data_IF_320012146951
#
_entry.id   IF_320012146951
#
_cell.length_a   1.000
_cell.length_b   1.000
_cell.length_c   1.000
_cell.angle_alpha   90.00
_cell.angle_beta   90.00
_cell.angle_gamma   90.00
#
_symmetry.space_group_name_H-M   'P 1'
#
loop_
_entity.id
_entity.type
_entity.pdbx_description
1 polymer ?
#
# COMPACT_ATOMS: atom_id res chain seq x y z
N UNK A 1 -24.84 7.93 1.17
CA UNK A 1 -23.66 7.75 0.09
C UNK A 1 -24.77 8.00 -1.00
N UNK A 2 -24.48 9.30 -1.77
CA UNK A 2 -24.79 9.39 -3.03
C UNK A 2 -23.87 8.70 -4.28
N UNK A 3 -23.63 7.86 -4.63
CA UNK A 3 -22.80 7.20 -6.03
C UNK A 3 -23.88 8.15 -7.06
N UNK A 4 -22.95 9.18 -7.47
CA UNK A 4 -23.33 9.93 -8.63
C UNK A 4 -23.31 8.64 -10.32
N UNK A 5 -24.59 8.12 -9.93
CA UNK A 5 -24.71 6.77 -11.18
C UNK A 5 -24.91 7.30 -12.70
N UNK A 6 -25.06 8.57 -12.73
CA UNK A 6 -25.05 9.48 -13.76
C UNK A 6 -23.31 9.94 -14.30
N UNK A 7 -22.38 9.44 -13.68
CA UNK A 7 -21.19 9.87 -14.47
C UNK A 7 -20.76 8.52 -14.83
N UNK A 8 -20.36 9.15 -16.70
CA UNK A 8 -20.16 7.81 -17.65
C UNK A 8 -18.67 7.39 -17.19
N UNK A 9 -17.65 8.15 -16.87
CA UNK A 9 -16.25 8.14 -16.21
C UNK A 9 -16.44 6.58 -15.11
N UNK A 10 -17.51 6.31 -14.31
CA UNK A 10 -17.82 5.61 -13.06
C UNK A 10 -18.76 4.24 -13.80
N UNK A 11 -19.83 4.64 -14.25
CA UNK A 11 -20.86 3.82 -14.91
C UNK A 11 -20.34 3.19 -16.21
N UNK A 12 -19.56 3.78 -17.40
CA UNK A 12 -19.72 3.36 -18.42
C UNK A 12 -20.42 3.69 -19.36
N UNK A 13 -19.90 4.11 -20.63
CA UNK A 13 -20.91 4.51 -21.56
C UNK A 13 -21.73 3.06 -22.22
N UNK A 14 -23.25 3.09 -23.23
CA UNK A 14 -23.22 1.77 -23.51
C UNK A 14 -22.65 2.23 -24.95
N UNK A 15 -22.75 0.83 -24.90
CA UNK A 15 -21.54 0.58 -26.51
C UNK A 15 -22.12 -0.91 -27.10
N UNK A 16 -21.50 -1.63 -28.00
CA UNK A 16 -21.80 -2.76 -28.56
C UNK A 16 -20.51 -3.37 -28.28
N UNK A 17 -19.37 -3.18 -28.32
CA UNK A 17 -18.31 -3.66 -26.94
C UNK A 17 -17.10 -2.52 -26.00
N UNK A 18 -18.79 -3.27 -24.67
CA UNK A 18 -18.13 -2.61 -23.28
C UNK A 18 -17.01 -2.33 -23.39
N UNK A 19 -16.21 -3.75 -23.46
CA UNK A 19 -15.05 -3.66 -22.85
C UNK A 19 -14.04 -3.03 -23.57
N UNK A 20 -13.78 -2.56 -24.50
CA UNK A 20 -13.01 -1.66 -25.63
C UNK A 20 -13.63 0.28 -25.12
N UNK A 21 -14.96 0.23 -25.50
CA UNK A 21 -15.30 1.25 -25.35
C UNK A 21 -16.19 2.02 -24.29
N UNK A 22 -16.74 1.37 -23.32
CA UNK A 22 -17.33 1.91 -22.04
C UNK A 22 -16.51 2.85 -21.65
N UNK A 23 -15.57 2.62 -21.84
CA UNK A 23 -14.61 4.48 -21.23
C UNK A 23 -13.59 5.06 -21.98
N UNK A 24 -13.86 6.18 -21.87
CA UNK A 24 -13.06 7.01 -23.04
C UNK A 24 -11.49 6.74 -22.61
N UNK A 25 -10.99 6.55 -21.37
CA UNK A 25 -10.06 6.78 -20.93
C UNK A 25 -9.94 4.88 -20.57
N UNK A 26 -9.25 4.23 -20.94
CA UNK A 26 -8.87 2.69 -20.75
C UNK A 26 -7.76 3.20 -19.47
N UNK A 27 -8.41 3.24 -18.42
CA UNK A 27 -7.25 2.92 -17.16
C UNK A 27 -6.98 1.48 -16.88
N UNK A 28 -6.15 0.64 -17.59
CA UNK A 28 -5.95 -0.62 -17.63
C UNK A 28 -5.31 -0.48 -16.46
N UNK A 29 -5.37 -1.79 -15.36
CA UNK A 29 -4.58 -2.01 -14.29
C UNK A 29 -3.32 -2.86 -14.56
N UNK A 30 -3.28 -2.94 -16.04
CA UNK A 30 -1.79 -3.48 -16.72
C UNK A 30 -1.91 -2.42 -17.89
N UNK A 31 -0.31 -2.05 -17.91
CA UNK A 31 0.53 -1.15 -18.67
C UNK A 31 -0.38 -1.65 -20.19
N UNK A 32 -0.59 -0.59 -21.00
CA UNK A 32 -1.47 -0.72 -21.92
C UNK A 32 -0.19 -2.05 -23.09
N UNK A 33 -0.81 -2.61 -23.82
CA UNK A 33 -0.03 -3.79 -25.07
C UNK A 33 0.38 -2.85 -25.78
N UNK A 34 0.87 -1.94 -25.99
CA UNK A 34 1.89 -0.80 -26.68
C UNK A 34 3.67 -0.71 -26.01
N UNK A 35 3.71 -0.72 -24.71
CA UNK A 35 4.47 -0.74 -23.78
C UNK A 35 5.89 -1.63 -24.68
N UNK A 36 6.84 -1.01 -25.01
CA UNK A 36 8.29 -1.55 -25.58
C UNK A 36 9.13 -1.87 -24.62
N UNK A 37 9.59 -3.16 -24.24
CA UNK A 37 10.56 -3.81 -23.28
C UNK A 37 11.50 -2.74 -23.71
N UNK A 38 12.13 -2.73 -22.22
CA UNK A 38 13.56 -1.39 -22.44
C UNK A 38 14.49 -2.13 -22.71
N UNK A 39 15.80 -1.86 -23.36
CA UNK A 39 16.77 -2.89 -24.03
C UNK A 39 17.70 -2.92 -22.54
N UNK A 40 18.36 -4.15 -22.15
CA UNK A 40 18.98 -4.14 -20.68
C UNK A 40 19.84 -3.39 -20.30
N UNK A 41 20.77 -2.93 -21.43
CA UNK A 41 22.28 -1.43 -21.51
C UNK A 41 21.29 -0.45 -21.11
N UNK A 42 19.99 -0.22 -21.47
CA UNK A 42 19.32 0.91 -20.85
C UNK A 42 18.56 1.26 -20.29
N UNK A 43 18.27 -0.27 -19.41
CA UNK A 43 17.09 -0.23 -18.15
C UNK A 43 17.75 0.88 -17.26
N UNK A 44 19.02 1.05 -16.94
CA UNK A 44 19.79 1.60 -15.48
C UNK A 44 19.36 3.69 -15.44
N UNK A 45 19.64 4.23 -17.27
CA UNK A 45 19.76 5.45 -17.82
C UNK A 45 17.95 5.60 -18.11
N UNK A 46 17.15 4.69 -18.38
CA UNK A 46 15.62 4.56 -18.30
C UNK A 46 15.05 4.98 -16.96
N UNK A 47 15.69 4.24 -15.96
CA UNK A 47 15.19 4.22 -14.64
C UNK A 47 15.16 5.62 -13.79
N UNK A 48 16.89 6.43 -14.16
CA UNK A 48 17.53 7.55 -13.57
C UNK A 48 16.82 8.67 -14.01
N UNK A 49 16.50 8.47 -15.37
CA UNK A 49 15.83 9.59 -16.15
C UNK A 49 14.48 9.59 -15.56
N UNK A 50 13.51 8.18 -15.64
CA UNK A 50 12.45 8.44 -14.99
C UNK A 50 11.92 8.86 -13.15
N UNK A 51 12.91 8.92 -12.91
CA UNK A 51 13.30 9.03 -10.96
C UNK A 51 13.68 10.71 -11.00
N UNK A 52 14.61 10.82 -12.49
CA UNK A 52 14.88 12.62 -12.26
C UNK A 52 14.02 13.94 -12.34
N UNK A 53 12.77 13.38 -12.93
CA UNK A 53 12.01 14.23 -13.29
C UNK A 53 11.40 14.16 -11.74
N UNK A 54 10.56 15.35 -11.46
CA UNK A 54 9.86 16.19 -9.73
C UNK A 54 8.65 15.48 -10.33
N UNK A 55 8.25 14.94 -11.98
CA UNK A 55 6.70 14.76 -11.59
C UNK A 55 5.60 15.45 -11.28
N UNK A 56 4.00 15.83 -12.19
CA UNK A 56 3.38 16.67 -11.99
C UNK A 56 2.82 16.54 -10.24
N UNK A 57 2.17 17.92 -9.68
CA UNK A 57 1.61 18.19 -8.70
C UNK A 57 0.33 17.64 -8.98
N UNK A 58 0.24 16.69 -7.51
CA UNK A 58 -1.55 16.19 -7.69
C UNK A 58 -1.17 14.99 -6.61
N UNK A 59 -2.64 14.21 -6.18
CA UNK A 59 -2.21 13.50 -5.24
C UNK A 59 -1.24 12.37 -5.14
N UNK A 60 -0.52 12.15 -4.42
CA UNK A 60 0.59 10.98 -4.05
C UNK A 60 0.21 10.17 -2.98
N UNK A 61 1.08 9.10 -3.12
CA UNK A 61 0.46 7.41 -2.01
C UNK A 61 1.74 6.76 -1.80
N UNK A 62 2.50 7.05 -0.91
CA UNK A 62 3.67 5.68 -0.39
C UNK A 62 2.92 4.42 0.16
N UNK A 63 3.03 3.50 -1.09
CA UNK A 63 2.52 1.84 -0.37
C UNK A 63 4.32 1.18 -0.37
N UNK A 64 4.02 0.52 0.93
CA UNK A 64 5.16 0.03 1.45
C UNK A 64 4.67 -1.81 1.69
N UNK A 65 5.49 -2.43 0.91
CA UNK A 65 4.95 -3.90 0.31
C UNK A 65 5.80 -4.83 1.58
N UNK A 66 5.16 -5.39 2.67
CA UNK A 66 5.57 -6.51 3.65
C UNK A 66 5.08 -7.46 3.24
N UNK A 67 6.00 -8.70 2.48
CA UNK A 67 5.52 -9.53 1.55
C UNK A 67 5.50 -11.41 2.42
N UNK A 68 5.38 -11.25 3.84
CA UNK A 68 5.68 -11.99 4.90
C UNK A 68 3.97 -12.24 5.39
N UNK A 69 3.67 -14.08 5.21
CA UNK A 69 2.00 -14.29 5.97
C UNK A 69 3.11 -15.28 7.14
N UNK A 70 3.04 -15.83 8.17
CA UNK A 70 2.65 -16.49 8.98
C UNK A 70 1.71 -17.88 8.53
N UNK A 71 0.80 -17.53 8.38
CA UNK A 71 0.07 -18.08 7.37
C UNK A 71 -0.68 -18.61 6.24
N UNK A 72 -0.54 -19.32 5.29
CA UNK A 72 -1.18 -19.29 3.95
C UNK A 72 -3.04 -19.42 4.14
N UNK A 73 -3.53 -18.34 3.48
CA UNK A 73 -4.69 -18.48 3.47
C UNK A 73 -5.73 -19.51 2.26
N UNK A 74 -6.40 -20.42 2.18
CA UNK A 74 -6.11 -20.92 0.59
C UNK A 74 -7.19 -20.28 -0.08
N UNK A 75 -7.67 -18.60 0.32
CA UNK A 75 -8.16 -18.09 -1.14
C UNK A 75 -6.69 -17.62 -1.53
N UNK A 76 -6.12 -17.21 -0.57
CA UNK A 76 -4.88 -16.06 -0.98
C UNK A 76 -3.92 -16.48 -2.36
N UNK A 77 -3.77 -15.71 -3.39
CA UNK A 77 -3.06 -15.83 -4.21
C UNK A 77 -1.93 -14.55 -4.07
N UNK A 78 -2.02 -13.98 -3.28
CA UNK A 78 -0.71 -13.15 -2.65
C UNK A 78 0.10 -13.73 -1.65
N UNK A 79 -0.09 -15.23 -1.44
CA UNK A 79 0.95 -15.61 -0.35
C UNK A 79 2.40 -15.39 -0.92
N UNK A 80 3.31 -15.41 -0.68
CA UNK A 80 4.63 -15.50 -1.32
C UNK A 80 5.83 -15.58 -0.41
N UNK A 81 5.79 -15.10 0.94
CA UNK A 81 6.50 -16.01 1.84
C UNK A 81 6.16 -16.15 3.22
N UNK A 82 6.25 -17.88 3.75
CA UNK A 82 6.29 -17.61 4.91
C UNK A 82 7.00 -17.46 6.32
N UNK A 83 6.82 -16.09 7.10
CA UNK A 83 7.34 -15.47 7.82
C UNK A 83 8.32 -16.37 8.14
N UNK A 84 9.63 -15.58 9.02
CA UNK A 84 10.85 -15.98 9.48
C UNK A 84 11.20 -15.12 10.35
N UNK A 85 11.20 -15.33 11.55
CA UNK A 85 11.91 -13.70 12.59
C UNK A 85 13.41 -13.40 11.54
N UNK A 86 14.26 -14.34 11.09
CA UNK A 86 15.43 -13.92 10.52
C UNK A 86 15.16 -13.34 9.29
N UNK A 87 14.34 -13.76 8.58
CA UNK A 87 14.20 -13.41 6.95
C UNK A 87 12.97 -11.97 6.84
N UNK A 88 12.17 -11.72 7.94
CA UNK A 88 11.88 -10.16 8.41
C UNK A 88 12.91 -8.92 8.13
N UNK A 89 13.46 -9.96 9.57
CA UNK A 89 14.76 -8.73 9.88
C UNK A 89 15.72 -8.59 9.28
N UNK A 90 16.45 -9.58 7.80
CA UNK A 90 17.14 -9.56 6.91
C UNK A 90 15.95 -8.26 6.30
N UNK A 91 15.04 -8.69 5.77
CA UNK A 91 14.03 -7.82 4.91
C UNK A 91 13.74 -6.32 4.95
N UNK A 92 14.20 -6.34 6.66
CA UNK A 92 13.73 -4.95 7.56
C UNK A 92 14.88 -3.77 7.22
N UNK A 93 16.12 -4.78 7.31
CA UNK A 93 16.86 -4.08 7.54
C UNK A 93 17.21 -3.90 5.46
N UNK A 94 16.78 -4.39 4.98
CA UNK A 94 17.14 -4.11 3.45
C UNK A 94 15.95 -2.66 3.06
N UNK A 95 14.87 -2.70 3.40
CA UNK A 95 13.94 -1.94 3.61
C UNK A 95 13.96 -0.61 3.86
N UNK A 96 15.26 -0.59 5.21
CA UNK A 96 15.68 0.74 5.78
C UNK A 96 16.83 1.27 4.45
N UNK A 97 17.39 0.39 4.32
CA UNK A 97 18.34 1.08 2.96
C UNK A 97 17.91 1.49 2.09
N UNK A 98 16.48 0.93 1.32
CA UNK A 98 15.52 1.17 0.39
C UNK A 98 14.47 2.97 0.45
N UNK A 99 14.51 2.54 1.77
CA UNK A 99 13.51 3.74 2.09
C UNK A 99 14.38 5.32 1.83
N UNK A 100 16.06 5.05 2.58
CA UNK A 100 16.86 6.25 2.68
C UNK A 100 17.01 6.54 1.54
N UNK A 101 17.46 5.48 0.46
CA UNK A 101 17.30 6.09 -0.76
C UNK A 101 16.25 6.55 -1.98
N UNK A 102 14.94 6.10 -1.51
CA UNK A 102 14.21 6.92 -2.33
C UNK A 102 13.79 7.91 -1.48
N UNK A 103 13.92 7.91 -0.65
CA UNK A 103 13.53 9.19 0.22
C UNK A 103 14.44 10.42 -0.07
N UNK A 104 15.83 10.28 -0.67
CA UNK A 104 16.86 11.31 -0.67
C UNK A 104 16.39 11.77 -2.74
N UNK A 105 15.46 10.92 -3.25
CA UNK A 105 15.30 11.49 -5.21
C UNK A 105 14.71 12.41 -5.01
N UNK A 106 14.99 13.83 -5.79
CA UNK A 106 14.44 14.61 -6.15
C UNK A 106 12.60 14.16 -6.25
N UNK A 107 12.35 13.23 -7.15
CA UNK A 107 11.08 12.85 -7.73
C UNK A 107 9.96 12.73 -6.34
N UNK A 108 10.54 12.18 -4.93
CA UNK A 108 10.26 12.31 -3.65
C UNK A 108 10.13 13.54 -3.32
N UNK A 109 10.77 14.25 -3.31
CA UNK A 109 10.78 15.46 -2.25
C UNK A 109 10.08 16.45 -3.06
N UNK A 110 9.85 16.05 -4.33
CA UNK A 110 9.05 17.14 -5.13
C UNK A 110 7.66 17.91 -4.43
N UNK A 111 6.90 16.72 -3.86
CA UNK A 111 5.78 17.42 -3.16
C UNK A 111 5.12 16.46 -1.94
N UNK A 112 4.20 16.64 -1.51
CA UNK A 112 4.06 15.63 -0.16
C UNK A 112 3.16 14.78 -0.29
N UNK A 113 3.33 13.55 0.60
CA UNK A 113 2.13 12.56 0.20
C UNK A 113 1.31 12.95 1.12
N UNK A 114 -0.13 12.58 0.67
CA UNK A 114 -1.37 12.55 1.29
C UNK A 114 -1.86 11.08 2.25
N UNK A 115 -1.44 9.93 1.63
CA UNK A 115 -1.72 8.68 2.00
C UNK A 115 0.39 7.88 2.29
N UNK A 116 -0.42 7.36 3.39
CA UNK A 116 1.17 6.51 3.53
C UNK A 116 0.31 4.73 3.49
N UNK A 117 0.50 3.79 3.19
CA UNK A 117 -0.15 2.48 3.11
C UNK A 117 0.74 1.48 3.14
N UNK A 118 0.95 0.97 4.43
CA UNK A 118 1.65 -0.94 4.52
C UNK A 118 1.23 -2.05 4.45
N UNK A 119 1.45 -2.67 3.31
CA UNK A 119 0.13 -3.86 2.72
C UNK A 119 0.89 -4.78 2.64
N UNK A 120 0.68 -5.77 1.68
CA UNK A 120 0.62 -7.10 1.44
C UNK A 120 0.29 -8.59 1.26
N UNK A 121 1.18 -9.24 2.85
CA UNK A 121 1.12 -10.10 2.58
C UNK A 121 0.32 -9.77 4.73
N UNK A 122 1.06 -9.81 5.88
CA UNK A 122 0.61 -9.17 6.69
C UNK A 122 1.64 -8.33 7.48
N UNK A 123 1.55 -6.85 7.22
CA UNK A 123 2.28 -5.85 7.94
C UNK A 123 2.40 -6.07 9.47
N UNK A 124 1.46 -6.35 10.21
CA UNK A 124 1.12 -6.83 11.63
C UNK A 124 2.32 -8.01 12.17
N UNK A 125 3.06 -8.79 11.06
CA UNK A 125 3.97 -10.05 11.03
C UNK A 125 5.30 -9.02 11.94
N UNK A 126 5.48 -8.06 11.65
CA UNK A 126 6.53 -6.82 11.97
C UNK A 126 6.29 -7.43 13.50
N UNK A 127 7.70 -6.94 14.47
CA UNK A 127 7.77 -6.73 15.47
C UNK A 127 7.29 -5.31 15.75
N UNK A 128 7.06 -5.27 17.14
CA UNK A 128 6.13 -3.60 17.29
C UNK A 128 7.61 -2.47 17.70
N UNK A 129 8.87 -3.10 17.43
CA UNK A 129 9.91 -1.97 17.29
C UNK A 129 9.81 -2.07 15.75
N UNK A 130 9.89 -2.95 15.14
CA UNK A 130 9.82 -2.69 13.59
C UNK A 130 8.65 -1.85 13.08
N UNK A 131 7.39 -1.55 13.45
CA UNK A 131 6.36 -1.08 12.74
C UNK A 131 6.72 0.48 13.45
N UNK A 132 7.20 0.40 14.30
CA UNK A 132 7.29 1.69 15.17
C UNK A 132 8.34 2.41 14.54
N UNK A 133 9.59 2.31 14.29
CA UNK A 133 10.99 2.68 13.60
C UNK A 133 10.50 2.50 12.09
N UNK A 134 9.89 2.16 11.54
CA UNK A 134 9.36 2.16 10.29
C UNK A 134 8.70 3.29 10.09
N UNK A 135 7.44 3.35 11.29
CA UNK A 135 6.62 5.16 10.81
C UNK A 135 7.69 6.12 11.06
N UNK A 136 8.83 5.81 11.98
CA UNK A 136 9.44 7.54 12.60
C UNK A 136 10.29 7.57 11.21
N UNK A 137 10.86 6.62 10.17
CA UNK A 137 11.51 6.49 9.31
C UNK A 137 10.62 7.54 8.30
N UNK A 138 9.63 7.31 7.83
CA UNK A 138 8.68 7.42 7.41
C UNK A 138 8.73 9.02 7.49
N UNK A 139 8.00 9.35 8.49
CA UNK A 139 7.92 10.94 9.18
C UNK A 139 9.04 11.48 9.11
N UNK A 140 10.41 10.88 9.08
CA UNK A 140 11.33 11.81 8.84
C UNK A 140 12.39 11.95 7.92
N UNK A 141 12.11 10.74 6.92
CA UNK A 141 12.71 11.28 5.37
C UNK A 141 11.71 11.72 4.66
N UNK A 142 10.13 11.46 4.93
CA UNK A 142 9.32 11.47 3.36
C UNK A 142 8.70 12.93 3.78
N UNK A 143 8.61 13.80 2.61
CA UNK A 143 7.78 15.29 2.82
C UNK A 143 5.82 14.52 2.92
N UNK A 144 5.25 14.77 4.25
CA UNK A 144 4.15 14.10 4.20
C UNK A 144 3.58 15.54 4.30
N UNK A 145 2.07 15.51 4.17
CA UNK A 145 0.76 16.34 4.50
C UNK A 145 0.56 16.48 6.08
N UNK A 146 0.19 17.52 6.43
CA UNK A 146 -0.07 17.61 8.23
C UNK A 146 -1.40 16.56 8.31
N UNK A 147 -2.39 16.18 7.72
CA UNK A 147 -3.21 15.62 7.54
C UNK A 147 -2.85 14.12 6.98
N UNK A 148 -1.93 13.84 6.41
CA UNK A 148 -1.71 12.37 6.10
C UNK A 148 -2.21 11.40 6.44
N UNK A 149 -2.61 10.54 5.89
CA UNK A 149 -3.34 9.53 6.22
C UNK A 149 -2.11 7.74 6.42
N UNK A 150 -2.12 7.45 7.29
CA UNK A 150 -0.89 6.38 7.64
C UNK A 150 -2.05 4.79 8.01
N UNK A 151 -1.76 3.91 7.26
CA UNK A 151 -2.40 2.89 7.29
C UNK A 151 -1.63 1.97 7.45
N UNK A 152 -1.76 0.95 8.26
CA UNK A 152 -1.09 -0.33 8.89
C UNK A 152 -2.34 -1.67 8.62
N UNK A 153 -2.12 -2.53 7.15
CA UNK A 153 -2.53 -3.50 7.53
C UNK A 153 -2.11 -4.48 7.92
N UNK A 154 -3.30 -5.38 8.85
CA UNK A 154 -3.04 -6.44 9.76
C UNK A 154 -3.93 -7.18 10.10
N UNK A 155 -3.59 -8.49 10.82
CA UNK A 155 -4.66 -9.61 11.26
C UNK A 155 -5.10 -9.14 12.95
N UNK A 156 -6.40 -9.35 13.32
CA UNK A 156 -6.44 -9.74 15.08
C UNK A 156 -6.03 -10.34 15.09
N UNK A 157 -5.77 -11.36 15.27
CA UNK A 157 -4.49 -12.34 15.75
C UNK A 157 -3.36 -11.63 15.94
N UNK A 158 -2.86 -12.30 17.53
CA UNK A 158 -1.31 -11.68 17.87
C UNK A 158 -1.19 -10.00 17.06
N UNK A 159 -2.07 -9.16 17.06
CA UNK A 159 -1.90 -8.02 16.75
C UNK A 159 -2.46 -7.84 18.85
N UNK A 160 -1.44 -7.14 19.32
CA UNK A 160 -1.64 -7.20 20.38
C UNK A 160 -1.40 -5.62 21.02
N UNK A 161 -1.45 -5.19 22.29
CA UNK A 161 -1.39 -3.61 22.52
C UNK A 161 -0.53 -2.88 22.49
N UNK A 162 1.15 -3.48 22.58
CA UNK A 162 2.26 -3.32 21.98
C UNK A 162 2.67 -3.00 20.55
N UNK A 163 1.85 -3.68 19.99
CA UNK A 163 1.80 -3.22 18.55
C UNK A 163 0.96 -1.84 18.13
N UNK A 164 -0.32 -2.11 18.74
CA UNK A 164 -1.06 -0.99 18.46
C UNK A 164 -0.76 0.02 18.91
N UNK A 165 0.09 0.21 20.05
CA UNK A 165 0.85 1.23 21.42
C UNK A 165 1.60 2.07 19.98
N UNK A 166 2.62 0.88 19.89
CA UNK A 166 3.94 1.14 18.66
C UNK A 166 3.42 1.70 17.46
N UNK A 167 1.99 1.37 16.74
CA UNK A 167 1.49 1.99 15.32
C UNK A 167 1.78 3.19 15.23
N UNK A 168 0.68 3.92 16.92
CA UNK A 168 0.14 4.75 16.89
C UNK A 168 1.78 5.74 17.35
N UNK A 169 2.64 5.47 18.10
CA UNK A 169 4.14 6.09 18.33
C UNK A 169 4.37 6.71 16.69
N UNK A 170 4.07 5.10 15.82
CA UNK A 170 5.00 5.51 14.82
C UNK A 170 4.00 6.03 13.44
N UNK A 171 2.81 6.67 14.34
CA UNK A 171 1.83 7.60 13.58
C UNK A 171 0.90 7.23 12.99
N UNK A 172 0.69 5.95 12.69
CA UNK A 172 -0.52 5.12 12.02
C UNK A 172 -1.61 6.00 12.78
N UNK A 173 -2.46 6.10 11.98
CA UNK A 173 -4.16 6.77 12.40
C UNK A 173 -4.85 5.95 12.15
N UNK A 174 -4.95 4.86 11.06
CA UNK A 174 -6.06 3.67 10.95
C UNK A 174 -5.14 2.38 10.91
N UNK A 175 -5.72 1.86 11.83
CA UNK A 175 -4.82 -0.16 11.50
C UNK A 175 -6.49 -0.53 10.71
N UNK A 176 -5.97 -0.97 9.17
CA UNK A 176 -7.02 -2.21 8.84
C UNK A 176 -6.76 -3.39 9.35
N UNK A 177 -7.47 -4.16 10.05
CA UNK A 177 -7.92 -5.20 10.11
C UNK A 177 -8.65 -5.64 9.43
N UNK A 178 -7.69 -6.63 8.78
CA UNK A 178 -8.74 -7.90 7.84
C UNK A 178 -9.12 -8.84 8.65
N UNK A 179 -10.77 -8.62 8.81
CA UNK A 179 -11.73 -10.23 9.50
C UNK A 179 -11.43 -11.32 8.27
N UNK A 180 -10.83 -12.22 9.00
CA UNK A 180 -11.55 -13.98 8.42
C UNK A 180 -13.09 -13.64 8.79
N UNK A 181 -13.91 -13.54 8.01
CA UNK A 181 -15.22 -14.47 8.18
C UNK A 181 -15.75 -15.36 9.03
N UNK A 182 -15.57 -15.13 10.04
CA UNK A 182 -15.98 -16.07 11.49
C UNK A 182 -17.36 -16.82 10.91
N UNK A 183 -17.26 -18.18 10.71
CA UNK A 183 -18.32 -18.93 10.14
C UNK A 183 -18.87 -19.30 12.26
N UNK A 184 -20.33 -18.56 12.34
CA UNK A 184 -20.28 -18.09 13.82
C UNK A 184 -20.57 -19.16 14.47
N UNK A 185 -19.24 -19.04 15.94
CA UNK A 185 -19.78 -19.72 17.11
C UNK A 185 -19.07 -18.99 18.52
N UNK A 186 -19.25 -17.75 18.49
CA UNK A 186 -19.01 -16.76 19.36
C UNK A 186 -19.43 -15.62 19.16
N UNK A 187 -20.68 -15.37 19.62
CA UNK A 187 -21.10 -14.11 19.96
C UNK A 187 -20.81 -13.42 21.41
N UNK A 188 -20.43 -12.74 21.28
CA UNK A 188 -20.32 -11.83 22.96
C UNK A 188 -18.91 -11.11 22.71
N UNK A 189 -18.98 -9.57 22.16
CA UNK A 189 -18.43 -8.78 22.93
C UNK A 189 -18.32 -7.23 21.67
N UNK A 190 -19.47 -6.13 21.91
CA UNK A 190 -19.15 -4.84 21.46
C UNK A 190 -18.58 -3.86 22.07
N UNK A 191 -17.31 -3.86 20.87
CA UNK A 191 -16.79 -2.45 21.19
C UNK A 191 -15.17 -2.62 19.88
N UNK A 192 -15.52 -2.65 18.50
CA UNK A 192 -14.67 -2.00 17.58
C UNK A 192 -14.88 -1.60 16.63
N UNK A 193 -14.86 -0.09 16.65
CA UNK A 193 -14.62 0.85 15.49
C UNK A 193 -15.03 0.23 14.05
N UNK A 194 -15.84 0.33 13.20
CA UNK A 194 -15.92 -0.20 11.60
C UNK A 194 -15.42 1.20 11.09
N UNK A 195 -14.09 1.63 10.90
CA UNK A 195 -13.99 2.77 9.93
C UNK A 195 -14.19 2.32 8.54
N UNK A 196 -14.94 2.95 7.65
CA UNK A 196 -15.20 2.96 6.23
C UNK A 196 -14.29 3.28 5.41
N UNK A 197 -13.69 1.64 4.42
CA UNK A 197 -12.74 1.69 3.67
C UNK A 197 -13.41 3.23 2.73
N UNK A 198 -12.01 3.92 2.39
CA UNK A 198 -12.69 4.83 0.90
C UNK A 198 -11.22 4.00 -0.26
N UNK A 199 -12.03 3.57 -1.08
CA UNK A 199 -11.26 3.37 -2.46
C UNK A 199 -9.65 3.90 -2.72
N UNK A 200 -8.57 3.26 -2.07
CA UNK A 200 -7.17 3.79 -2.87
C UNK A 200 -7.05 3.01 -4.30
N UNK A 201 -6.96 4.33 -5.42
CA UNK A 201 -5.96 3.27 -6.38
C UNK A 201 -4.58 2.88 -6.28
N UNK A 202 -4.43 1.79 -6.59
CA UNK A 202 -2.75 0.65 -6.20
C UNK A 202 -2.19 1.49 -7.45
N UNK A 203 -0.88 1.76 -7.10
CA UNK A 203 0.09 1.99 -8.35
C UNK A 203 1.19 1.35 -7.52
N UNK A 204 0.78 0.14 -8.05
CA UNK A 204 2.04 -1.15 -8.16
C UNK A 204 2.93 -0.25 -8.92
N UNK A 205 4.08 -0.23 -8.41
CA UNK A 205 5.94 -0.03 -9.01
C UNK A 205 6.46 -1.82 -8.80
N UNK A 206 5.87 -2.75 -9.32
CA UNK A 206 6.95 -3.47 -9.46
C UNK A 206 6.74 -4.18 -11.67
#
# INVERSE_FOLDING_TARGET
MNLELNNPDITGKHTPDPLRFAFDKKKGPHAGGMAKPIPPQQTQSALENAFSDSGEKGPRCLYIHIPFCRVRCTYCNFFQYASSKKLIAEYFEALKTELLWKAAMPWTQAYPFQAVYFGGGTPTDLSADQIKELGEMIRAYFPLTPDCEITLEGRINRFDDRKFESALEGGSIASLLVFRALIPRFAAQPSVLMMEMRYLSVCSIL
#
